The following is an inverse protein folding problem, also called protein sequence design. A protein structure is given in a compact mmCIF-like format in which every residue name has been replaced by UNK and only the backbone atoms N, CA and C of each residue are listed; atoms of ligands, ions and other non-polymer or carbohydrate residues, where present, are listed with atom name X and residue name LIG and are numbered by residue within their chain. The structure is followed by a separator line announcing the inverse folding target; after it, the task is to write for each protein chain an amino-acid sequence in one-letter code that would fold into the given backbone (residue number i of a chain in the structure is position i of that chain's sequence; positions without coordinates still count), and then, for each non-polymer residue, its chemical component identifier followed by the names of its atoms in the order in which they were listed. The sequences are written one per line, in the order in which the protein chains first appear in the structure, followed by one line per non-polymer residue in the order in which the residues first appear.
data_IF_692421090870
#
_entry.id   IF_692421090870
#
_cell.length_a   1.000
_cell.length_b   1.000
_cell.length_c   1.000
_cell.angle_alpha   90.00
_cell.angle_beta   90.00
_cell.angle_gamma   90.00
#
_symmetry.space_group_name_H-M   'P 1'
#
loop_
_entity.id
_entity.type
_entity.pdbx_description
1 polymer ?
#
# COMPACT_ATOMS: atom_id res chain seq x y z
N UNK A 1 28.84 19.43 30.25
CA UNK A 1 30.19 20.45 29.84
C UNK A 1 29.95 21.24 30.15
N UNK A 2 31.15 22.58 30.70
CA UNK A 2 31.38 23.72 31.79
C UNK A 2 30.33 24.21 30.42
N UNK A 3 28.99 25.07 30.74
CA UNK A 3 28.34 25.73 30.22
C UNK A 3 29.15 27.20 30.42
N UNK A 4 30.28 27.40 29.15
CA UNK A 4 30.39 29.07 29.06
C UNK A 4 29.17 29.54 28.67
N UNK A 5 28.60 30.79 30.00
CA UNK A 5 27.55 31.50 29.54
C UNK A 5 27.66 32.19 28.61
N UNK A 6 26.91 32.06 27.45
CA UNK A 6 27.34 33.21 25.95
C UNK A 6 26.62 34.57 26.66
N UNK A 7 25.61 34.08 27.50
CA UNK A 7 24.82 35.43 28.19
C UNK A 7 25.63 36.46 28.97
N UNK A 8 27.02 36.10 29.59
CA UNK A 8 27.69 36.69 30.15
C UNK A 8 28.55 37.95 29.84
N UNK A 9 28.84 37.56 27.81
CA UNK A 9 29.14 38.84 26.94
C UNK A 9 27.97 39.20 26.69
N UNK A 10 27.76 40.20 26.79
CA UNK A 10 26.74 41.38 26.10
C UNK A 10 27.55 42.45 25.28
N UNK A 11 26.95 42.49 23.82
CA UNK A 11 27.17 43.70 23.25
C UNK A 11 28.43 44.22 23.53
N UNK A 12 27.95 44.90 24.81
CA UNK A 12 29.00 46.07 25.24
C UNK A 12 30.16 45.83 25.20
N UNK A 13 30.64 44.16 26.08
CA UNK A 13 31.61 43.71 25.75
C UNK A 13 32.09 43.12 24.88
N UNK A 14 31.43 42.42 23.98
CA UNK A 14 32.07 42.20 22.88
C UNK A 14 32.50 43.17 21.54
N UNK A 15 32.11 44.37 21.77
CA UNK A 15 32.43 45.59 21.24
C UNK A 15 34.10 46.17 22.08
N UNK A 16 34.11 45.81 23.14
CA UNK A 16 34.75 46.35 24.04
C UNK A 16 36.01 45.36 23.60
N UNK A 17 35.74 44.14 23.66
CA UNK A 17 37.04 43.12 23.53
C UNK A 17 37.61 43.12 21.95
N UNK A 18 36.56 43.55 21.08
CA UNK A 18 36.78 44.12 19.33
C UNK A 18 38.12 44.97 19.58
N UNK A 19 37.94 46.09 20.43
CA UNK A 19 38.60 47.19 20.79
C UNK A 19 39.93 46.84 21.68
N UNK A 20 39.91 45.62 21.82
CA UNK A 20 41.30 45.40 22.61
C UNK A 20 42.29 44.06 21.53
N UNK A 21 41.41 43.87 20.44
CA UNK A 21 41.87 42.87 19.70
C UNK A 21 42.34 43.73 18.60
N UNK A 22 42.21 45.46 18.48
CA UNK A 22 43.28 45.90 18.01
C UNK A 22 44.40 46.29 18.65
N UNK A 23 45.61 46.26 17.79
CA UNK A 23 46.81 46.26 18.55
C UNK A 23 47.29 48.05 18.17
N UNK A 24 46.78 49.04 17.48
CA UNK A 24 46.48 50.66 16.99
C UNK A 24 45.88 50.99 17.97
N UNK A 25 44.72 50.59 18.56
CA UNK A 25 43.92 50.82 19.21
C UNK A 25 44.95 50.93 21.27
N UNK A 26 45.66 49.66 21.43
CA UNK A 26 45.75 49.28 22.33
C UNK A 26 47.30 50.32 22.66
N UNK A 27 47.94 50.70 21.36
CA UNK A 27 49.22 51.26 21.65
C UNK A 27 48.85 52.79 21.67
N UNK A 28 47.93 53.09 21.72
CA UNK A 28 47.70 54.67 21.62
C UNK A 28 46.41 54.69 23.04
N UNK A 29 45.99 53.77 23.79
CA UNK A 29 45.37 53.66 25.11
C UNK A 29 46.52 53.08 26.05
N UNK A 30 47.40 53.75 27.05
CA UNK A 30 48.44 52.98 27.28
C UNK A 30 47.84 52.58 28.91
N UNK A 31 46.97 53.38 29.74
CA UNK A 31 46.66 53.95 31.11
C UNK A 31 46.26 52.29 31.13
N UNK A 32 46.02 50.81 30.84
CA UNK A 32 45.38 49.50 31.62
C UNK A 32 46.50 48.85 31.72
N UNK A 33 47.30 48.61 32.19
CA UNK A 33 48.78 47.65 32.56
C UNK A 33 49.10 47.06 33.96
N UNK A 34 48.27 46.00 33.99
CA UNK A 34 48.52 44.73 34.90
C UNK A 34 49.59 43.65 34.18
N UNK A 35 49.06 43.56 33.21
CA UNK A 35 49.60 42.41 31.96
C UNK A 35 50.54 42.95 30.96
N UNK A 36 51.07 42.09 29.85
CA UNK A 36 51.75 43.33 28.52
C UNK A 36 51.13 43.94 27.49
N UNK A 37 50.76 43.73 26.50
CA UNK A 37 50.24 44.96 26.05
C UNK A 37 50.11 43.56 24.01
N UNK A 38 50.73 42.40 24.44
CA UNK A 38 50.36 41.11 23.75
C UNK A 38 49.90 40.42 24.33
N UNK A 39 49.72 40.30 25.16
CA UNK A 39 48.79 39.17 26.08
C UNK A 39 47.17 39.08 25.81
N UNK A 40 47.08 40.76 26.45
CA UNK A 40 45.87 41.43 26.73
C UNK A 40 45.02 41.38 25.20
N UNK A 41 45.86 41.83 24.00
CA UNK A 41 45.16 41.44 22.77
C UNK A 41 45.14 39.96 22.03
N UNK A 42 46.05 39.25 22.85
CA UNK A 42 45.76 37.71 22.48
C UNK A 42 44.68 36.90 23.22
N UNK A 43 44.50 37.74 24.42
CA UNK A 43 43.29 36.78 25.12
C UNK A 43 41.99 37.48 24.64
N UNK A 44 41.84 38.95 23.80
CA UNK A 44 41.04 39.49 23.42
C UNK A 44 40.38 38.56 22.04
N UNK A 45 41.33 38.29 21.32
CA UNK A 45 41.30 38.02 20.03
C UNK A 45 40.78 36.16 20.46
N UNK A 46 40.96 35.46 21.01
CA UNK A 46 40.75 34.29 21.83
C UNK A 46 39.45 34.23 22.38
N UNK A 47 39.19 35.22 23.37
CA UNK A 47 37.77 35.41 23.36
C UNK A 47 36.78 35.27 22.47
N UNK A 48 37.24 36.66 21.77
CA UNK A 48 35.96 36.53 20.52
C UNK A 48 35.60 35.86 19.58
N UNK A 49 36.83 34.67 19.57
CA UNK A 49 36.61 33.13 18.55
C UNK A 49 36.47 32.23 19.20
N UNK A 50 36.31 32.70 20.55
CA UNK A 50 35.38 31.27 21.07
C UNK A 50 33.95 31.94 21.30
N UNK A 51 33.62 32.94 21.12
CA UNK A 51 32.31 33.61 21.12
C UNK A 51 31.77 32.58 19.55
N UNK A 52 32.52 32.97 18.63
CA UNK A 52 32.16 32.35 17.36
C UNK A 52 32.09 31.30 17.39
N UNK A 53 32.34 31.01 17.72
CA UNK A 53 33.06 29.22 17.86
C UNK A 53 31.37 28.14 18.67
N UNK A 54 31.03 29.10 19.44
CA UNK A 54 30.13 28.85 20.34
C UNK A 54 28.60 29.60 19.10
N UNK A 55 28.68 30.65 18.71
CA UNK A 55 27.33 30.59 17.57
C UNK A 55 27.65 29.58 16.34
N UNK A 56 28.96 29.39 16.44
CA UNK A 56 28.65 27.94 14.91
C UNK A 56 28.47 26.85 15.55
N UNK A 57 28.52 26.60 16.76
CA UNK A 57 27.91 24.75 17.40
C UNK A 57 26.68 25.40 17.83
N UNK A 58 26.08 26.15 18.23
CA UNK A 58 24.57 26.49 18.58
C UNK A 58 23.85 26.11 16.90
N UNK A 59 24.26 26.83 15.98
CA UNK A 59 23.84 26.97 14.54
C UNK A 59 23.75 25.31 14.33
N UNK A 60 24.87 24.65 14.37
CA UNK A 60 25.14 23.05 13.97
C UNK A 60 24.50 22.47 14.45
N UNK A 61 23.86 22.47 15.83
CA UNK A 61 23.36 21.97 16.68
C UNK A 61 21.88 22.08 16.33
N UNK A 62 21.15 23.14 16.24
CA UNK A 62 19.76 23.12 15.54
C UNK A 62 19.85 23.03 14.27
N UNK A 63 20.87 22.95 13.27
CA UNK A 63 20.43 21.96 11.95
C UNK A 63 20.42 21.06 12.43
N UNK A 64 20.86 20.04 12.88
CA UNK A 64 21.18 18.47 13.58
C UNK A 64 19.29 18.31 14.10
N UNK A 65 19.34 19.20 14.81
CA UNK A 65 17.69 19.04 15.61
C UNK A 65 16.74 19.00 14.32
N UNK A 66 16.94 20.31 13.95
CA UNK A 66 16.17 20.23 12.72
C UNK A 66 15.96 18.79 11.38
N UNK A 67 17.59 18.17 11.22
CA UNK A 67 17.34 17.22 10.32
C UNK A 67 16.80 16.06 11.04
N UNK A 68 16.84 15.76 12.50
CA UNK A 68 16.42 14.60 13.02
C UNK A 68 14.81 14.63 13.11
N UNK A 69 14.37 15.63 13.00
CA UNK A 69 12.58 16.28 13.36
C UNK A 69 12.31 16.21 12.00
N UNK A 70 13.09 16.09 10.75
CA UNK A 70 13.01 15.81 9.62
C UNK A 70 12.73 14.59 8.94
N UNK A 71 13.80 13.61 9.40
CA UNK A 71 13.84 12.83 8.73
C UNK A 71 12.77 11.32 10.06
N UNK A 72 12.50 11.72 11.32
CA UNK A 72 11.21 11.62 11.86
C UNK A 72 9.92 11.40 11.00
N UNK A 73 10.12 12.82 10.62
CA UNK A 73 8.55 13.38 10.13
C UNK A 73 8.35 12.13 8.60
N UNK A 74 9.43 12.00 8.08
CA UNK A 74 9.27 11.08 6.46
C UNK A 74 9.41 9.76 6.87
N UNK A 75 10.26 9.26 7.99
CA UNK A 75 9.45 7.60 8.58
C UNK A 75 8.21 7.77 8.91
N UNK A 76 7.48 8.45 9.78
CA UNK A 76 5.89 8.53 9.85
C UNK A 76 5.41 8.43 8.75
N UNK A 77 5.69 9.53 7.54
CA UNK A 77 5.02 9.23 5.89
C UNK A 77 5.16 7.66 5.62
N UNK A 78 6.19 7.64 5.24
CA UNK A 78 6.66 6.14 5.36
C UNK A 78 5.90 4.93 5.42
N UNK A 79 5.65 4.74 6.87
CA UNK A 79 4.98 3.95 7.51
C UNK A 79 3.84 4.15 7.05
N UNK A 80 3.22 4.97 7.35
CA UNK A 80 1.67 5.16 6.66
C UNK A 80 1.20 5.18 6.02
N UNK A 81 2.05 5.01 4.74
CA UNK A 81 2.13 4.37 3.18
C UNK A 81 2.15 2.59 3.04
N UNK A 82 3.24 2.47 3.74
CA UNK A 82 3.21 0.96 3.95
C UNK A 82 2.08 0.73 4.71
N UNK A 83 1.34 0.96 5.62
CA UNK A 83 0.28 0.21 6.49
C UNK A 83 -1.07 0.50 5.29
N UNK A 84 -1.30 1.73 4.33
CA UNK A 84 -2.30 1.71 3.42
C UNK A 84 -1.89 0.74 2.08
N UNK A 85 -0.71 0.48 1.72
CA UNK A 85 -0.28 -0.01 0.76
C UNK A 85 -0.76 -1.68 0.75
N UNK A 86 -0.21 -2.17 2.60
CA UNK A 86 -0.58 -3.58 3.13
C UNK A 86 -2.27 -3.81 2.99
N UNK A 87 -2.81 -2.55 3.76
CA UNK A 87 -4.65 -2.98 3.79
C UNK A 87 -5.02 -2.98 2.41
N UNK A 88 -4.47 -2.83 0.93
CA UNK A 88 -5.35 -2.57 0.08
C UNK A 88 -4.96 -4.05 -0.79
N UNK A 89 -3.61 -4.63 -0.56
CA UNK A 89 -2.84 -5.80 -0.63
C UNK A 89 -3.20 -6.90 -0.14
N UNK A 90 -4.17 -6.64 1.19
CA UNK A 90 -4.98 -7.89 1.46
C UNK A 90 -6.13 -8.17 0.73
N UNK A 91 -6.97 -6.63 0.61
CA UNK A 91 -7.98 -6.63 0.21
C UNK A 91 -7.95 -7.93 -1.24
N UNK A 92 -7.32 -7.13 -1.81
CA UNK A 92 -7.06 -7.74 -3.46
C UNK A 92 -6.72 -9.29 -3.23
N UNK A 93 -5.95 -9.74 -2.14
CA UNK A 93 -5.31 -11.17 -1.65
C UNK A 93 -7.00 -12.28 -1.51
N UNK A 94 -7.97 -11.52 -0.39
CA UNK A 94 -8.85 -11.64 -0.29
C UNK A 94 -10.05 -12.25 -1.47
N UNK A 95 -10.53 -11.07 -2.59
CA UNK A 95 -10.94 -10.81 -3.52
C UNK A 95 -10.24 -11.88 -3.98
N UNK A 96 -9.24 -12.35 -4.61
CA UNK A 96 -8.46 -13.49 -5.64
C UNK A 96 -8.98 -14.56 -5.29
N UNK A 97 -8.93 -14.78 -3.84
CA UNK A 97 -9.21 -15.84 -3.16
C UNK A 97 -10.89 -16.32 -3.39
N UNK A 98 -11.57 -15.09 -3.22
CA UNK A 98 -13.07 -15.62 -3.70
C UNK A 98 -13.36 -15.70 -5.15
N UNK A 99 -12.38 -14.70 -6.18
CA UNK A 99 -12.68 -15.00 -7.79
C UNK A 99 -12.22 -17.07 -8.01
N UNK A 100 -10.83 -17.22 -7.48
CA UNK A 100 -10.86 -19.05 -7.90
C UNK A 100 -11.87 -19.70 -7.39
N UNK A 101 -12.22 -19.12 -6.11
CA UNK A 101 -13.69 -20.14 -5.47
C UNK A 101 -14.34 -20.31 -6.16
N UNK A 102 -15.33 -18.94 -6.47
CA UNK A 102 -16.44 -18.95 -7.40
C UNK A 102 -15.67 -19.55 -9.10
N UNK A 103 -14.79 -19.20 -9.53
CA UNK A 103 -14.23 -20.05 -10.56
C UNK A 103 -14.34 -21.60 -10.89
N UNK A 104 -13.54 -22.04 -9.70
CA UNK A 104 -13.86 -23.49 -9.64
C UNK A 104 -15.58 -24.01 -9.18
N UNK A 105 -16.45 -23.29 -9.09
CA UNK A 105 -17.61 -23.75 -8.88
C UNK A 105 -18.16 -23.11 -10.10
N UNK A 106 -17.86 -22.60 -10.96
CA UNK A 106 -18.53 -22.39 -12.37
C UNK A 106 -17.86 -23.45 -13.05
N UNK A 107 -16.56 -23.83 -13.07
CA UNK A 107 -16.09 -24.81 -13.83
C UNK A 107 -16.53 -26.25 -14.14
N UNK A 108 -17.34 -26.07 -12.34
CA UNK A 108 -17.48 -27.38 -12.29
C UNK A 108 -19.54 -27.71 -12.37
N UNK A 109 -20.02 -26.21 -11.89
CA UNK A 109 -21.10 -26.29 -12.88
C UNK A 109 -21.26 -26.33 -14.42
N UNK A 110 -20.51 -25.95 -15.32
CA UNK A 110 -20.00 -26.18 -16.33
C UNK A 110 -20.05 -27.91 -16.22
N UNK A 111 -19.16 -28.53 -15.92
CA UNK A 111 -19.03 -29.72 -16.11
C UNK A 111 -20.52 -30.47 -16.33
N UNK A 112 -21.07 -29.86 -14.99
CA UNK A 112 -22.24 -30.92 -14.10
C UNK A 112 -23.32 -30.45 -15.51
N UNK A 113 -23.92 -28.97 -16.56
CA UNK A 113 -24.55 -29.15 -17.17
C UNK A 113 -24.19 -29.67 -18.58
N UNK A 114 -22.64 -29.81 -19.14
CA UNK A 114 -22.44 -30.68 -20.06
C UNK A 114 -22.40 -32.18 -19.97
N UNK A 115 -22.72 -32.70 -18.88
CA UNK A 115 -23.03 -33.90 -18.91
C UNK A 115 -24.31 -34.30 -18.74
N UNK A 116 -25.79 -33.45 -17.71
CA UNK A 116 -26.93 -33.22 -17.75
C UNK A 116 -27.01 -33.17 -19.51
N UNK A 117 -26.42 -32.06 -21.01
CA UNK A 117 -26.96 -31.64 -21.72
C UNK A 117 -26.72 -32.95 -22.71
N UNK A 118 -25.63 -34.02 -22.23
CA UNK A 118 -24.85 -35.18 -23.05
C UNK A 118 -26.38 -36.37 -22.37
N UNK A 119 -26.96 -36.34 -21.70
CA UNK A 119 -27.84 -37.26 -21.46
C UNK A 119 -28.99 -37.94 -22.52
N UNK A 120 -28.69 -39.21 -23.02
CA UNK A 120 -29.86 -39.64 -23.83
C UNK A 120 -31.32 -40.41 -23.35
N UNK A 121 -32.05 -40.91 -24.25
CA UNK A 121 -33.08 -41.87 -23.51
C UNK A 121 -33.34 -42.88 -25.04
N UNK A 122 -33.58 -43.93 -25.14
CA UNK A 122 -34.57 -45.10 -25.62
C UNK A 122 -35.96 -45.15 -25.43
N UNK A 123 -36.35 -44.71 -26.19
CA UNK A 123 -38.03 -44.96 -26.11
C UNK A 123 -38.53 -46.33 -26.76
N UNK A 124 -38.96 -47.06 -25.88
CA UNK A 124 -39.47 -48.87 -26.68
C UNK A 124 -39.75 -48.50 -27.89
N UNK A 125 -39.74 -49.69 -28.76
CA UNK A 125 -40.25 -49.75 -30.07
C UNK A 125 -42.20 -50.02 -29.62
N UNK A 126 -42.83 -49.51 -30.75
CA UNK A 126 -44.29 -49.84 -30.97
C UNK A 126 -44.33 -51.08 -31.16
N UNK A 127 -45.46 -51.96 -30.80
CA UNK A 127 -45.66 -53.51 -31.03
C UNK A 127 -46.72 -53.37 -32.27
N UNK A 128 -45.81 -54.16 -33.36
CA UNK A 128 -46.58 -54.27 -34.70
C UNK A 128 -47.86 -54.99 -34.84
N UNK A 129 -48.74 -54.53 -35.15
CA UNK A 129 -49.83 -55.67 -34.85
C UNK A 129 -50.45 -56.05 -36.32
N UNK A 130 -50.23 -56.83 -36.66
CA UNK A 130 -50.14 -57.90 -37.91
C UNK A 130 -51.86 -58.06 -38.53
N UNK A 131 -52.57 -56.84 -38.48
CA UNK A 131 -54.11 -56.86 -39.18
C UNK A 131 -54.52 -55.52 -38.83
N UNK A 132 -54.61 -55.21 -40.10
CA UNK A 132 -55.40 -54.06 -40.91
C UNK A 132 -56.83 -53.47 -40.62
N UNK A 133 -57.73 -54.69 -39.52
CA UNK A 133 -58.75 -54.32 -39.20
C UNK A 133 -58.54 -53.30 -38.16
N UNK A 134 -60.01 -51.69 -38.56
CA UNK A 134 -59.63 -50.69 -37.95
C UNK A 134 -59.98 -50.44 -36.76
N UNK A 135 -60.02 -51.49 -35.14
CA UNK A 135 -59.64 -51.14 -34.17
C UNK A 135 -58.25 -51.81 -34.10
N UNK A 136 -57.49 -51.97 -34.78
CA UNK A 136 -55.95 -52.16 -34.33
C UNK A 136 -55.03 -51.14 -34.83
N UNK A 137 -55.86 -50.44 -35.67
CA UNK A 137 -55.48 -48.97 -36.68
C UNK A 137 -55.69 -48.22 -35.73
N UNK A 138 -56.75 -47.93 -35.23
CA UNK A 138 -56.93 -46.98 -33.63
C UNK A 138 -56.48 -47.07 -32.34
N UNK A 139 -55.72 -48.22 -32.28
CA UNK A 139 -55.02 -48.74 -31.31
C UNK A 139 -53.64 -48.26 -31.69
N UNK A 140 -53.34 -48.39 -32.79
CA UNK A 140 -51.81 -48.15 -33.01
C UNK A 140 -51.56 -46.45 -33.64
N UNK A 141 -52.66 -45.89 -33.79
CA UNK A 141 -52.78 -44.20 -34.04
C UNK A 141 -52.77 -43.63 -32.29
N UNK A 142 -53.40 -44.11 -31.26
CA UNK A 142 -53.40 -44.13 -29.78
C UNK A 142 -52.06 -44.34 -29.22
N UNK A 143 -51.40 -45.75 -29.61
CA UNK A 143 -50.33 -45.27 -28.77
C UNK A 143 -48.90 -44.98 -29.49
N UNK A 144 -48.77 -44.45 -31.04
CA UNK A 144 -48.31 -43.33 -31.75
C UNK A 144 -48.71 -42.14 -31.09
N UNK A 145 -49.63 -41.49 -30.98
CA UNK A 145 -49.86 -40.50 -29.81
C UNK A 145 -49.42 -40.18 -28.64
N UNK A 146 -49.82 -41.40 -27.83
CA UNK A 146 -49.14 -41.28 -26.48
C UNK A 146 -47.31 -41.09 -26.71
N UNK A 147 -46.95 -41.83 -27.09
CA UNK A 147 -44.88 -42.01 -27.25
C UNK A 147 -44.66 -40.37 -27.77
N UNK A 148 -45.39 -39.71 -28.91
CA UNK A 148 -44.89 -38.50 -29.84
C UNK A 148 -45.09 -37.47 -27.94
N UNK A 149 -46.18 -37.53 -27.31
CA UNK A 149 -46.22 -37.26 -26.52
C UNK A 149 -45.52 -37.06 -25.34
N UNK A 150 -44.50 -39.01 -25.14
CA UNK A 150 -44.06 -38.82 -23.97
C UNK A 150 -42.46 -38.04 -24.35
N UNK A 151 -42.40 -38.26 -25.92
CA UNK A 151 -41.27 -37.94 -26.48
C UNK A 151 -40.95 -36.15 -26.45
N UNK A 152 -42.13 -35.67 -26.50
CA UNK A 152 -42.07 -34.01 -26.15
C UNK A 152 -41.71 -33.60 -25.08
N UNK A 153 -42.39 -34.46 -23.99
CA UNK A 153 -42.36 -34.28 -22.74
C UNK A 153 -40.55 -34.34 -22.15
N UNK A 154 -39.86 -35.05 -22.93
CA UNK A 154 -38.60 -35.65 -22.53
C UNK A 154 -37.97 -34.43 -23.33
N UNK A 155 -38.45 -34.40 -24.25
CA UNK A 155 -37.59 -32.81 -25.17
C UNK A 155 -37.78 -31.47 -24.40
N UNK A 156 -38.47 -31.06 -23.91
CA UNK A 156 -39.12 -29.96 -23.17
C UNK A 156 -38.54 -30.19 -21.86
N UNK A 157 -38.08 -31.28 -21.12
CA UNK A 157 -37.09 -31.35 -20.27
C UNK A 157 -35.93 -31.37 -20.31
N UNK A 158 -35.06 -30.85 -21.62
CA UNK A 158 -33.88 -31.26 -21.93
C UNK A 158 -32.63 -32.17 -22.40
N UNK A 159 -33.87 -33.20 -22.69
CA UNK A 159 -33.05 -34.56 -22.82
C UNK A 159 -33.33 -35.32 -24.09
N UNK A 160 -32.41 -35.55 -24.83
CA UNK A 160 -32.67 -35.67 -26.15
C UNK A 160 -32.85 -37.15 -26.14
N UNK A 161 -33.98 -37.64 -27.05
CA UNK A 161 -34.59 -39.21 -27.51
C UNK A 161 -33.77 -39.80 -28.26
N UNK A 162 -32.80 -41.10 -28.66
CA UNK A 162 -32.15 -41.60 -28.94
C UNK A 162 -33.91 -42.84 -30.23
N UNK A 163 -32.92 -42.70 -31.57
CA UNK A 163 -34.19 -43.40 -32.25
C UNK A 163 -35.54 -42.54 -32.99
N UNK A 164 -35.36 -40.86 -32.55
CA UNK A 164 -36.38 -40.52 -33.70
C UNK A 164 -36.02 -40.24 -35.45
#
# INVERSE_FOLDING_TARGET
MSNIDKQALNQEKIEWLNKLADMEYCKSNPGHWLMSLKDTNMLAKLALRSVALLDELEAAEQERENWRISFDNERYRADKLAAALNAEREKLVMANRSLITQHIRANSAESRIAELEARTVCLPKLPVLGSTAERYEGFADGASSMRNECANAIHAAGIKVEGE
#
